data_IF_946582675962
#
_entry.id   IF_946582675962
#
_cell.length_a   1.000
_cell.length_b   1.000
_cell.length_c   1.000
_cell.angle_alpha   90.00
_cell.angle_beta   90.00
_cell.angle_gamma   90.00
#
_symmetry.space_group_name_H-M   'P 1'
#
loop_
_entity.id
_entity.type
_entity.pdbx_description
1 polymer ?
#
# COMPACT_ATOMS: atom_id res chain seq x y z
N UNK A 1 -16.82 -10.27 -13.56
CA UNK A 1 -17.75 -10.89 -12.27
C UNK A 1 -16.76 -10.37 -10.97
N UNK A 2 -17.13 -10.52 -10.29
CA UNK A 2 -16.18 -10.08 -8.84
C UNK A 2 -16.32 -11.41 -8.30
N UNK A 3 -15.21 -11.97 -7.41
CA UNK A 3 -14.87 -13.10 -7.16
C UNK A 3 -14.50 -12.79 -5.58
N UNK A 4 -15.07 -13.16 -4.55
CA UNK A 4 -14.31 -13.43 -3.29
C UNK A 4 -13.62 -14.43 -2.58
N UNK A 5 -12.34 -14.07 -2.04
CA UNK A 5 -11.43 -15.23 -1.62
C UNK A 5 -11.28 -14.69 -0.09
N UNK A 6 -11.09 -16.02 0.66
CA UNK A 6 -10.59 -15.64 1.34
C UNK A 6 -8.48 -16.18 1.57
N UNK A 7 -7.93 -15.33 2.01
CA UNK A 7 -6.56 -16.17 1.84
C UNK A 7 -6.45 -17.02 3.03
N UNK A 8 -5.35 -17.56 3.48
CA UNK A 8 -4.90 -18.49 4.44
C UNK A 8 -3.58 -17.81 4.44
N UNK A 9 -3.34 -15.99 4.57
CA UNK A 9 -2.14 -15.80 5.21
C UNK A 9 -2.75 -13.95 5.73
N UNK A 10 -1.88 -13.43 6.71
CA UNK A 10 -1.91 -12.19 6.74
C UNK A 10 -1.50 -10.70 6.04
N UNK A 11 -2.19 -9.82 6.61
CA UNK A 11 -0.88 -8.20 5.98
C UNK A 11 -0.08 -8.17 5.80
N UNK A 12 0.45 -9.09 6.65
CA UNK A 12 2.33 -9.21 6.45
C UNK A 12 2.83 -10.23 5.26
N UNK A 13 1.92 -10.93 4.89
CA UNK A 13 2.18 -11.51 3.41
C UNK A 13 1.54 -10.67 2.44
N UNK A 14 0.23 -9.94 2.69
CA UNK A 14 0.38 -8.79 1.58
C UNK A 14 1.04 -7.86 1.14
N UNK A 15 2.11 -7.43 1.98
CA UNK A 15 3.05 -6.52 2.20
C UNK A 15 3.73 -7.05 1.53
N UNK A 16 4.58 -8.26 1.53
CA UNK A 16 5.44 -8.98 0.41
C UNK A 16 5.01 -9.29 -0.81
N UNK A 17 3.39 -9.59 -0.92
CA UNK A 17 3.05 -9.02 -2.45
C UNK A 17 3.16 -8.09 -2.91
N UNK A 18 2.63 -6.83 -2.25
CA UNK A 18 2.82 -5.99 -2.87
C UNK A 18 4.54 -5.31 -2.85
N UNK A 19 5.26 -5.56 -2.13
CA UNK A 19 6.89 -5.37 -2.14
C UNK A 19 7.29 -5.77 -3.47
N UNK A 20 7.31 -7.22 -3.87
CA UNK A 20 7.23 -7.98 -5.22
C UNK A 20 6.89 -7.39 -6.06
N UNK A 21 5.83 -7.00 -6.25
CA UNK A 21 4.61 -5.94 -7.17
C UNK A 21 5.60 -5.08 -7.96
N UNK A 22 6.17 -3.99 -6.52
CA UNK A 22 6.62 -2.85 -6.63
C UNK A 22 8.25 -2.68 -7.44
N UNK A 23 9.00 -3.70 -6.90
CA UNK A 23 10.22 -4.38 -7.58
C UNK A 23 9.81 -5.01 -8.91
N UNK A 24 8.57 -5.17 -9.90
CA UNK A 24 8.43 -6.19 -10.87
C UNK A 24 8.70 -5.03 -11.77
N UNK A 25 9.54 -5.69 -12.66
CA UNK A 25 10.14 -4.94 -14.14
C UNK A 25 8.65 -4.41 -14.80
N UNK A 26 7.80 -5.63 -14.63
CA UNK A 26 6.46 -5.28 -15.43
C UNK A 26 5.48 -4.22 -15.12
N UNK A 27 5.77 -3.90 -13.97
CA UNK A 27 4.88 -2.24 -13.05
C UNK A 27 4.89 -1.25 -14.14
N UNK A 28 3.88 -1.19 -14.70
CA UNK A 28 3.81 0.12 -15.80
C UNK A 28 3.18 1.72 -15.39
N UNK A 29 1.96 1.69 -13.99
CA UNK A 29 1.57 2.75 -13.67
C UNK A 29 1.84 2.34 -12.03
N UNK A 30 1.91 3.69 -11.23
CA UNK A 30 1.37 3.48 -9.78
C UNK A 30 0.71 4.87 -9.59
N UNK A 31 -0.45 4.56 -8.51
CA UNK A 31 -1.37 5.60 -7.69
C UNK A 31 -1.07 5.04 -6.48
N UNK A 32 -1.02 6.04 -5.41
CA UNK A 32 -1.60 6.13 -3.99
C UNK A 32 -2.43 6.86 -3.21
N UNK A 33 -3.43 6.43 -2.75
CA UNK A 33 -4.15 7.10 -1.63
C UNK A 33 -4.36 7.18 0.27
N UNK A 34 -3.92 8.17 0.78
CA UNK A 34 -4.09 9.43 0.58
C UNK A 34 -2.92 9.99 -0.48
N UNK A 35 -2.59 10.85 -1.13
CA UNK A 35 -1.29 11.59 -1.87
C UNK A 35 -0.77 12.20 -1.01
N UNK A 36 0.38 12.26 -1.17
CA UNK A 36 1.25 13.13 0.01
C UNK A 36 1.82 14.69 -0.68
N UNK A 37 1.28 15.54 0.27
CA UNK A 37 2.01 16.99 -0.24
C UNK A 37 3.62 17.23 -1.23
N UNK A 38 3.40 17.81 -1.77
CA UNK A 38 5.38 17.79 -2.23
C UNK A 38 5.92 18.12 -1.08
N UNK A 39 7.28 17.09 -0.91
CA UNK A 39 7.92 17.67 -0.05
C UNK A 39 7.57 16.62 1.67
N UNK A 40 6.02 16.34 1.12
CA UNK A 40 5.88 15.48 2.67
C UNK A 40 6.00 13.90 2.71
N UNK A 41 6.56 13.19 3.57
CA UNK A 41 7.15 11.34 3.29
C UNK A 41 5.54 11.12 3.59
N UNK A 42 5.35 10.12 2.90
CA UNK A 42 3.67 9.24 3.26
C UNK A 42 3.47 8.44 4.22
N UNK A 43 4.79 8.00 4.92
CA UNK A 43 4.60 7.68 6.69
C UNK A 43 4.06 8.96 7.40
N UNK A 44 4.69 10.03 7.06
CA UNK A 44 4.29 11.17 8.27
C UNK A 44 3.03 11.63 8.03
N UNK A 45 2.78 11.42 6.86
CA UNK A 45 0.95 11.66 6.26
C UNK A 45 0.24 10.56 6.83
N UNK A 46 0.41 9.36 6.90
CA UNK A 46 -0.81 8.38 7.39
C UNK A 46 -0.15 8.84 9.23
N UNK A 47 0.82 8.69 9.82
CA UNK A 47 1.14 9.10 11.36
C UNK A 47 0.50 9.98 11.62
N UNK A 48 0.24 11.28 10.78
CA UNK A 48 -0.94 12.67 11.77
C UNK A 48 -2.15 12.21 11.21
N UNK A 49 -2.75 10.97 10.70
CA UNK A 49 -4.05 10.85 10.07
C UNK A 49 -3.82 9.89 11.42
N UNK A 50 -3.35 9.19 11.68
CA UNK A 50 -3.45 7.89 12.51
C UNK A 50 -3.85 8.47 13.96
N UNK A 51 -2.72 9.72 14.23
CA UNK A 51 -2.86 10.05 15.83
C UNK A 51 -4.37 10.94 15.75
N UNK A 52 -4.54 11.45 14.62
CA UNK A 52 -5.65 12.52 14.96
C UNK A 52 -7.33 11.79 15.09
N UNK A 53 -7.35 10.41 14.49
CA UNK A 53 -8.67 9.88 14.61
C UNK A 53 -8.11 8.60 14.96
N UNK A 54 -7.00 8.29 15.26
CA UNK A 54 -7.21 6.76 15.88
C UNK A 54 -6.99 5.64 14.59
N UNK A 55 -7.15 6.19 13.50
CA UNK A 55 -7.00 5.36 11.82
C UNK A 55 -6.31 6.01 10.78
N UNK A 56 -6.01 5.11 9.74
CA UNK A 56 -5.39 5.49 8.49
C UNK A 56 -5.75 4.40 7.76
N UNK A 57 -6.28 5.09 6.26
CA UNK A 57 -6.58 3.91 5.38
C UNK A 57 -5.42 4.69 4.03
N UNK A 58 -4.47 3.51 3.54
CA UNK A 58 -3.54 3.59 2.73
C UNK A 58 -4.37 2.56 1.42
N UNK A 59 -4.28 3.30 0.31
CA UNK A 59 -4.59 2.49 -1.16
C UNK A 59 -3.47 2.81 -1.98
N UNK A 60 -3.08 1.54 -2.69
CA UNK A 60 -1.81 1.49 -3.71
C UNK A 60 -2.42 0.73 -4.83
N UNK A 61 -2.39 1.50 -6.14
CA UNK A 61 -3.17 0.98 -7.25
C UNK A 61 -1.99 0.82 -8.18
N UNK A 62 -1.68 -0.63 -8.63
CA UNK A 62 -0.78 -0.78 -9.81
C UNK A 62 -1.56 -1.13 -11.15
N UNK A 63 -0.71 -1.08 -12.30
CA UNK A 63 -0.88 -1.34 -13.40
C UNK A 63 0.15 -2.21 -14.22
N UNK A 64 -0.20 -3.15 -14.59
CA UNK A 64 1.17 -4.28 -15.12
C UNK A 64 1.10 -3.99 -16.14
N UNK A 65 1.89 -4.60 -17.53
CA UNK A 65 1.85 -4.32 -18.51
C UNK A 65 1.29 -4.76 -19.68
N UNK A 66 0.64 -6.15 -18.60
CA UNK A 66 -0.05 -6.76 -19.37
C UNK A 66 -1.88 -6.81 -19.35
N UNK A 67 -1.92 -5.78 -18.65
CA UNK A 67 -2.66 -5.06 -18.36
C UNK A 67 -4.06 -5.17 -16.74
N UNK A 68 -2.99 -6.12 -16.10
CA UNK A 68 -3.60 -6.44 -14.82
C UNK A 68 -3.81 -5.50 -13.90
N UNK A 69 -4.56 -5.29 -13.27
CA UNK A 69 -4.24 -4.00 -12.51
C UNK A 69 -4.40 -4.57 -10.89
N UNK A 70 -4.04 -4.03 -9.88
CA UNK A 70 -4.06 -4.63 -8.26
C UNK A 70 -3.84 -3.05 -7.33
N UNK A 71 -5.09 -3.55 -6.64
CA UNK A 71 -5.22 -2.64 -6.04
C UNK A 71 -4.91 -3.26 -4.51
N UNK A 72 -3.98 -2.61 -3.38
CA UNK A 72 -3.73 -2.89 -1.99
C UNK A 72 -4.19 -1.95 -1.27
N UNK A 73 -4.99 -2.38 -0.52
CA UNK A 73 -5.84 -1.69 0.42
C UNK A 73 -5.38 -1.99 2.07
N UNK A 74 -5.10 -1.26 2.62
CA UNK A 74 -4.36 -1.40 4.12
C UNK A 74 -5.16 -0.47 5.45
N UNK A 75 -5.78 -1.08 5.86
CA UNK A 75 -6.66 -0.51 7.03
C UNK A 75 -6.21 -0.44 8.28
N UNK A 76 -5.77 0.37 8.92
CA UNK A 76 -5.01 0.65 10.24
C UNK A 76 -6.07 1.01 11.38
N UNK A 77 -5.97 0.63 12.36
CA UNK A 77 -7.13 1.16 13.76
C UNK A 77 -6.08 0.70 14.99
N UNK A 78 -6.60 1.83 15.76
CA UNK A 78 -5.88 1.80 17.26
C UNK A 78 -6.87 0.60 18.06
N UNK A 79 -6.13 -0.24 18.44
CA UNK A 79 -6.60 -1.24 19.57
C UNK A 79 -6.59 -1.00 20.91
N UNK A 80 -7.49 -0.12 21.57
CA UNK A 80 -7.20 0.06 23.02
C UNK A 80 -8.55 0.22 23.51
N UNK A 81 -8.46 -1.06 24.77
CA UNK A 81 -9.26 -1.35 25.95
C UNK A 81 -9.03 -0.42 26.93
N UNK A 82 -8.46 0.81 27.11
CA UNK A 82 -7.83 1.40 28.16
C UNK A 82 -7.17 3.27 27.53
N UNK A 83 -7.36 4.18 28.33
CA UNK A 83 -6.58 4.98 28.00
C UNK A 83 -5.28 5.15 28.16
N UNK A 84 -4.95 5.69 26.69
CA UNK A 84 -3.53 5.71 25.94
C UNK A 84 -3.29 7.20 26.09
N UNK A 85 -1.75 7.53 26.69
CA UNK A 85 -1.12 9.25 26.34
C UNK A 85 -0.62 9.47 25.13
N UNK A 86 -0.90 7.91 24.31
CA UNK A 86 0.01 8.36 22.47
C UNK A 86 -0.85 7.56 21.70
N UNK A 87 -1.14 7.86 20.91
CA UNK A 87 -1.89 6.49 19.91
C UNK A 87 -0.55 5.75 19.17
N UNK A 88 0.36 6.08 19.22
CA UNK A 88 1.64 5.72 18.56
C UNK A 88 2.05 4.80 19.59
N UNK A 89 1.51 4.76 20.95
CA UNK A 89 2.34 3.52 21.83
C UNK A 89 0.89 2.68 22.33
N UNK A 90 0.37 3.02 21.71
CA UNK A 90 -0.85 1.88 21.50
C UNK A 90 -1.01 0.77 20.81
N UNK A 91 -1.70 -0.28 20.85
CA UNK A 91 -1.59 -1.69 20.14
C UNK A 91 -2.79 -1.38 19.10
N UNK A 92 -2.36 -1.41 18.12
CA UNK A 92 -2.96 -1.40 16.33
C UNK A 92 -2.97 -2.54 15.69
N UNK A 93 -4.34 -2.73 14.77
CA UNK A 93 -4.69 -3.56 14.08
C UNK A 93 -4.77 -3.15 12.87
N UNK A 94 -3.93 -4.07 12.04
CA UNK A 94 -4.06 -3.53 10.03
C UNK A 94 -4.47 -4.95 9.67
N UNK A 95 -6.04 -4.35 8.99
CA UNK A 95 -6.55 -5.48 7.81
C UNK A 95 -6.36 -5.15 6.27
N UNK A 96 -6.27 -6.06 5.52
CA UNK A 96 -5.49 -6.26 4.42
C UNK A 96 -6.64 -6.77 3.35
N UNK A 97 -6.50 -6.12 2.27
CA UNK A 97 -7.44 -6.79 1.02
C UNK A 97 -6.73 -6.22 -0.61
N UNK A 98 -6.66 -7.34 -1.11
CA UNK A 98 -6.11 -6.93 -2.67
C UNK A 98 -7.37 -7.54 -3.66
N UNK A 99 -7.16 -6.18 -4.76
CA UNK A 99 -8.43 -6.31 -5.72
C UNK A 99 -7.88 -6.68 -6.62
N UNK A 100 -7.19 -7.59 -7.57
CA UNK A 100 -6.70 -8.26 -8.92
C UNK A 100 -7.80 -8.28 -9.96
N UNK A 101 -7.63 -7.43 -10.50
CA UNK A 101 -8.80 -7.14 -11.76
C UNK A 101 -7.89 -7.34 -13.40
N UNK A 102 -8.52 -8.58 -14.01
CA UNK A 102 -7.75 -8.97 -15.24
C UNK A 102 -8.81 -9.39 -16.13
N UNK A 103 -8.77 -9.04 -17.57
CA UNK A 103 -9.75 -9.10 -18.46
C UNK A 103 -10.93 -9.00 -18.24
N UNK A 104 -11.79 -7.79 -17.18
CA UNK A 104 -12.88 -7.54 -17.06
C UNK A 104 -13.28 -8.70 -15.27
N UNK A 105 -12.88 -9.32 -15.48
CA UNK A 105 -12.66 -10.14 -14.28
C UNK A 105 -11.95 -9.39 -12.86
N UNK A 106 -12.78 -9.44 -11.99
CA UNK A 106 -12.06 -9.06 -10.22
C UNK A 106 -12.47 -10.12 -9.28
N UNK A 107 -10.47 -10.40 -8.75
CA UNK A 107 -10.99 -11.04 -7.26
C UNK A 107 -10.35 -10.33 -6.36
N UNK A 108 -11.59 -10.31 -5.66
CA UNK A 108 -11.20 -9.61 -3.80
C UNK A 108 -10.59 -10.52 -3.28
N UNK A 109 -9.24 -10.31 -2.71
CA UNK A 109 -8.97 -11.49 -1.75
C UNK A 109 -8.89 -10.64 -0.44
N UNK A 110 -9.48 -11.63 0.92
CA UNK A 110 -9.17 -10.74 1.91
C UNK A 110 -8.14 -11.47 2.84
N UNK A 111 -7.57 -11.09 3.65
CA UNK A 111 -6.10 -11.44 4.27
C UNK A 111 -6.62 -11.83 5.94
N UNK A 112 -6.28 -12.54 6.35
CA UNK A 112 -5.96 -12.51 8.04
C UNK A 112 -5.74 -10.85 8.34
N UNK A 113 -6.24 -10.56 9.63
CA UNK A 113 -5.61 -9.53 10.07
C UNK A 113 -4.59 -9.08 11.05
N UNK A 114 -3.08 -8.47 10.91
CA UNK A 114 -2.48 -8.40 11.37
C UNK A 114 -2.32 -7.49 12.83
N UNK A 115 -1.82 -7.72 13.96
CA UNK A 115 -1.73 -7.01 15.09
C UNK A 115 -0.49 -6.66 15.11
N UNK A 116 -0.17 -5.57 16.09
CA UNK A 116 1.16 -4.93 16.18
C UNK A 116 0.97 -4.68 18.22
N UNK A 117 1.61 -4.69 18.66
CA UNK A 117 1.48 -4.54 20.16
C UNK A 117 1.61 -3.25 20.34
N UNK A 118 2.56 -2.40 19.42
CA UNK A 118 2.96 -0.73 19.15
C UNK A 118 2.93 -0.40 17.74
N UNK A 119 1.91 0.51 17.65
CA UNK A 119 1.66 1.20 16.44
C UNK A 119 3.01 1.85 15.84
N UNK A 120 4.04 2.02 16.67
CA UNK A 120 5.11 2.52 15.72
C UNK A 120 5.89 1.57 15.21
N UNK A 121 6.02 0.29 15.57
CA UNK A 121 6.46 -1.02 14.97
C UNK A 121 5.82 -1.06 12.83
N UNK A 122 4.59 -0.65 13.04
CA UNK A 122 4.26 -0.95 12.09
C UNK A 122 4.24 0.44 11.25
N UNK A 123 4.35 1.70 11.50
CA UNK A 123 5.09 2.63 10.64
C UNK A 123 6.56 2.50 9.96
N UNK A 124 7.07 1.44 10.69
CA UNK A 124 8.67 0.98 10.11
C UNK A 124 8.33 0.49 8.67
N UNK A 125 7.44 -0.56 8.84
CA UNK A 125 7.04 -1.37 7.50
C UNK A 125 6.48 -0.18 6.32
N UNK A 126 5.76 0.96 6.73
CA UNK A 126 5.34 2.03 6.00
C UNK A 126 6.36 2.21 5.51
N UNK A 127 7.57 3.01 6.06
CA UNK A 127 8.29 3.45 5.65
C UNK A 127 9.21 3.02 4.64
N UNK A 128 9.09 1.36 4.62
CA UNK A 128 9.68 0.68 3.79
C UNK A 128 9.04 0.64 2.75
N UNK A 129 7.79 0.42 2.63
CA UNK A 129 6.78 0.58 1.84
C UNK A 129 7.09 2.00 0.81
N UNK A 130 6.92 3.00 1.55
CA UNK A 130 7.06 4.12 0.30
C UNK A 130 8.09 4.63 -0.01
N UNK A 131 9.47 3.96 0.51
CA UNK A 131 10.62 4.01 -0.19
C UNK A 131 10.65 3.26 -1.77
N UNK A 132 10.16 1.76 -1.20
CA UNK A 132 9.77 0.71 -2.62
C UNK A 132 8.91 1.67 -3.54
N UNK A 133 7.95 2.19 -3.32
CA UNK A 133 7.36 2.95 -3.96
C UNK A 133 7.81 4.19 -5.02
N UNK A 134 8.57 4.71 -4.21
CA UNK A 134 9.02 6.37 -4.55
C UNK A 134 10.14 5.85 -5.35
N UNK A 135 11.14 4.60 -5.37
CA UNK A 135 11.83 4.06 -6.13
C UNK A 135 11.02 3.12 -7.53
N UNK A 136 9.78 2.96 -7.50
CA UNK A 136 9.16 2.32 -8.79
C UNK A 136 8.81 3.64 -9.14
N UNK A 137 7.74 4.44 -8.72
CA UNK A 137 7.49 6.02 -9.21
C UNK A 137 8.69 6.58 -9.75
N UNK A 138 9.93 6.75 -9.74
CA UNK A 138 11.25 7.27 -10.26
C UNK A 138 11.55 6.32 -11.63
N UNK A 139 11.35 5.11 -11.33
CA UNK A 139 12.01 4.39 -12.35
C UNK A 139 10.57 4.16 -13.58
N UNK A 140 9.29 4.18 -13.10
CA UNK A 140 8.32 4.61 -14.53
C UNK A 140 8.71 5.42 -14.71
N UNK A 141 8.98 6.85 -14.51
CA UNK A 141 9.21 7.90 -14.94
C UNK A 141 9.98 7.86 -15.79
N UNK A 142 10.92 7.72 -15.62
CA UNK A 142 12.25 7.62 -16.80
C UNK A 142 12.32 6.46 -17.41
N UNK A 143 11.90 5.69 -17.31
CA UNK A 143 11.11 4.54 -18.52
C UNK A 143 10.62 5.32 -19.80
N UNK A 144 9.41 5.94 -19.54
CA UNK A 144 8.46 6.79 -20.09
C UNK A 144 9.18 8.00 -21.08
N UNK A 145 10.05 8.88 -19.98
CA UNK A 145 11.10 9.82 -20.67
C UNK A 145 11.48 9.53 -21.90
N UNK A 146 12.45 8.02 -21.61
CA UNK A 146 13.04 7.64 -22.52
C UNK A 146 12.09 7.13 -23.86
N UNK A 147 11.36 6.28 -23.64
CA UNK A 147 10.52 5.85 -24.27
C UNK A 147 10.08 7.42 -25.64
N UNK A 148 9.32 8.38 -25.03
CA UNK A 148 8.98 9.59 -25.13
C UNK A 148 10.58 10.24 -26.30
N UNK A 149 11.69 9.75 -25.93
CA UNK A 149 13.24 10.53 -26.19
C UNK A 149 13.44 9.41 -27.60
N UNK A 150 12.80 7.86 -27.88
CA UNK A 150 13.01 7.73 -29.00
C UNK A 150 11.82 7.67 -30.44
N UNK A 151 10.79 8.14 -29.61
CA UNK A 151 9.87 8.46 -30.39
C UNK A 151 9.64 9.58 -30.89
N UNK A 152 10.36 10.42 -30.65
CA UNK A 152 10.90 11.81 -31.72
C UNK A 152 11.68 11.81 -32.42
N UNK A 153 12.82 10.73 -32.67
CA UNK A 153 13.94 10.12 -33.58
C UNK A 153 13.08 9.54 -34.93
#
# INVERSE_FOLDING_TARGET
MIRHVKVDADVGSLLQELSRDLRSSGLSRIARVPAPRVGERYRDLLASLYKSSGNALATIWLEMDDGTRRIYSFYIRVDIDSPVRNLLEAPAVVNGHLIEIRGGDAEFRDYATLKFPVASEMFVQIEEMAELYRLSEDRISRERALESYYDWL
#
